data_IF_282149903467
#
_entry.id   IF_282149903467
#
_cell.length_a   1.000
_cell.length_b   1.000
_cell.length_c   1.000
_cell.angle_alpha   90.00
_cell.angle_beta   90.00
_cell.angle_gamma   90.00
#
_symmetry.space_group_name_H-M   'P 1'
#
loop_
_entity.id
_entity.type
_entity.pdbx_description
1 polymer ?
#
# COMPACT_ATOMS: atom_id res chain seq x y z
N UNK A 1 4.35 -4.14 -11.89
CA UNK A 1 4.14 -2.74 -12.24
C UNK A 1 4.36 -1.91 -11.14
N UNK A 2 4.06 -2.78 -10.26
CA UNK A 2 4.19 -2.00 -8.78
C UNK A 2 5.52 -3.06 -7.76
N UNK A 3 6.07 -3.86 -9.00
CA UNK A 3 7.51 -4.80 -8.27
C UNK A 3 8.21 -3.66 -7.92
N UNK A 4 8.73 -2.38 -8.17
CA UNK A 4 9.71 -1.81 -7.99
C UNK A 4 9.17 -1.13 -6.23
N UNK A 5 8.17 -1.43 -5.85
CA UNK A 5 8.10 -1.34 -4.92
C UNK A 5 8.32 -2.39 -3.88
N UNK A 6 8.55 -2.77 -3.97
CA UNK A 6 8.92 -4.26 -3.31
C UNK A 6 10.22 -4.38 -2.23
N UNK A 7 9.62 -4.97 -1.01
CA UNK A 7 10.73 -4.22 -0.26
C UNK A 7 10.74 -2.84 0.63
N UNK A 8 10.20 -2.07 0.47
CA UNK A 8 10.07 -0.60 0.65
C UNK A 8 9.07 -0.39 1.38
N UNK A 9 9.39 0.52 2.32
CA UNK A 9 8.48 0.84 3.32
C UNK A 9 7.45 2.06 2.26
N UNK A 10 6.58 1.91 2.41
CA UNK A 10 5.42 3.06 1.80
C UNK A 10 4.02 3.55 2.45
N UNK A 11 4.12 4.55 2.38
CA UNK A 11 2.89 5.53 3.08
C UNK A 11 1.53 5.07 1.98
N UNK A 12 0.38 4.47 2.31
CA UNK A 12 -0.77 4.39 1.07
C UNK A 12 -1.79 5.14 1.54
N UNK A 13 -2.43 5.86 0.82
CA UNK A 13 -3.60 6.94 0.76
C UNK A 13 -4.18 6.04 0.22
N UNK A 14 -5.59 5.62 1.23
CA UNK A 14 -6.91 4.70 0.66
C UNK A 14 -7.59 5.92 0.81
N UNK A 15 -9.01 5.94 -0.03
CA UNK A 15 -9.95 6.63 0.48
C UNK A 15 -10.91 6.64 -0.38
N UNK A 16 -11.62 7.32 0.50
CA UNK A 16 -13.21 7.72 -0.47
C UNK A 16 -12.90 9.40 -1.16
N UNK A 17 -13.82 9.90 -0.41
CA UNK A 17 -14.20 11.32 -0.42
C UNK A 17 -12.88 12.37 0.43
N UNK A 18 -13.62 12.07 1.69
CA UNK A 18 -13.35 13.36 2.25
C UNK A 18 -12.18 12.73 3.11
N UNK A 19 -12.35 11.51 3.27
CA UNK A 19 -11.10 11.30 4.51
C UNK A 19 -10.16 9.92 4.21
N UNK A 20 -8.86 10.21 4.41
CA UNK A 20 -7.88 9.08 3.07
C UNK A 20 -7.62 7.87 4.73
N UNK A 21 -7.89 7.02 4.83
CA UNK A 21 -7.28 6.16 5.25
C UNK A 21 -5.85 5.82 4.74
N UNK A 22 -5.13 6.13 5.87
CA UNK A 22 -3.71 6.35 5.35
C UNK A 22 -3.21 4.40 6.17
N UNK A 23 -2.03 3.80 5.51
CA UNK A 23 -1.63 2.91 5.76
C UNK A 23 -0.17 2.78 5.33
N UNK A 24 0.47 2.20 6.61
CA UNK A 24 2.26 2.55 6.42
C UNK A 24 2.48 1.46 6.80
N UNK A 25 3.20 0.57 5.61
CA UNK A 25 3.92 -0.49 6.18
C UNK A 25 4.95 -0.78 4.69
N UNK A 26 5.82 -2.16 4.81
CA UNK A 26 6.26 -2.63 3.84
C UNK A 26 5.79 -3.28 3.06
N UNK A 27 6.15 -3.27 1.42
CA UNK A 27 5.16 -3.83 0.66
C UNK A 27 5.70 -5.21 0.52
N UNK A 28 5.23 -5.96 0.80
CA UNK A 28 6.20 -7.39 0.92
C UNK A 28 5.74 -8.48 -0.64
N UNK A 29 4.63 -8.19 -1.04
CA UNK A 29 4.32 -8.44 -2.36
C UNK A 29 3.30 -8.04 -3.35
N UNK A 30 3.48 -8.21 -4.61
CA UNK A 30 2.84 -7.24 -5.26
C UNK A 30 1.76 -8.27 -6.59
N UNK A 31 0.97 -8.02 -7.09
CA UNK A 31 0.30 -8.49 -8.22
C UNK A 31 -0.57 -7.80 -9.32
N UNK A 32 -0.99 -7.92 -10.07
CA UNK A 32 -1.95 -7.15 -11.00
C UNK A 32 -2.78 -5.90 -10.11
N UNK A 33 -3.78 -6.76 -9.53
CA UNK A 33 -4.76 -5.86 -8.72
C UNK A 33 -4.45 -5.73 -6.90
N UNK A 34 -3.62 -6.47 -6.56
CA UNK A 34 -3.46 -6.12 -5.34
C UNK A 34 -1.74 -6.29 -4.66
N UNK A 35 -1.78 -4.98 -3.49
CA UNK A 35 -0.81 -5.07 -3.13
C UNK A 35 -0.44 -5.63 -1.87
N UNK A 36 0.36 -6.49 -1.50
CA UNK A 36 0.44 -6.95 0.00
C UNK A 36 0.91 -5.96 1.24
N UNK A 37 0.66 -6.03 1.99
CA UNK A 37 1.18 -4.62 2.86
C UNK A 37 1.44 -5.46 4.28
N UNK A 38 2.70 -5.37 4.77
CA UNK A 38 2.95 -5.80 6.18
C UNK A 38 3.37 -4.44 7.58
N UNK A 39 2.03 -4.25 8.06
CA UNK A 39 1.77 -3.31 8.52
C UNK A 39 2.68 -4.16 10.34
N UNK A 40 2.70 -2.85 11.25
CA UNK A 40 2.75 -3.62 12.40
C UNK A 40 2.18 -4.48 12.98
N UNK A 41 0.99 -4.74 12.70
CA UNK A 41 -0.21 -5.16 13.77
C UNK A 41 -0.59 -6.93 12.67
N UNK A 42 -0.87 -6.45 11.18
CA UNK A 42 -1.10 -7.98 10.80
C UNK A 42 -0.31 -7.52 9.19
N UNK A 43 -0.91 -8.25 8.27
CA UNK A 43 -0.95 -8.10 6.86
C UNK A 43 -1.95 -7.91 6.28
N UNK A 44 -1.92 -6.75 5.02
CA UNK A 44 -2.98 -5.89 4.57
C UNK A 44 -3.03 -6.23 3.04
N UNK A 45 -3.99 -6.98 2.42
CA UNK A 45 -4.07 -6.38 0.68
C UNK A 45 -5.10 -5.29 0.25
N UNK A 46 -4.03 -5.14 -0.34
CA UNK A 46 -5.03 -3.62 -0.67
C UNK A 46 -5.20 -3.79 -2.17
N UNK A 47 -6.30 -4.21 -2.61
CA UNK A 47 -6.71 -3.21 -4.15
C UNK A 47 -5.95 -1.96 -4.52
N UNK A 48 -5.45 -2.17 -5.50
CA UNK A 48 -4.43 -1.44 -6.26
C UNK A 48 -5.92 0.04 -6.97
N UNK A 49 -6.96 -0.49 -7.27
CA UNK A 49 -7.67 0.36 -7.71
C UNK A 49 -8.26 1.54 -6.44
N UNK A 50 -8.15 1.16 -5.26
CA UNK A 50 -8.50 1.77 -3.99
C UNK A 50 -7.92 2.94 -4.07
N UNK A 51 -5.79 2.53 -4.03
CA UNK A 51 -5.22 3.66 -3.88
C UNK A 51 -5.26 4.68 -4.23
N UNK A 52 -4.93 5.85 -3.93
CA UNK A 52 -4.82 7.15 -3.73
C UNK A 52 -3.72 7.63 -4.28
N UNK A 53 -2.66 7.59 -2.97
CA UNK A 53 -1.56 7.89 -3.32
C UNK A 53 -0.92 6.91 -2.91
N UNK A 54 0.57 6.56 -3.11
CA UNK A 54 1.62 5.63 -2.38
C UNK A 54 2.92 6.95 -2.37
N UNK A 55 3.57 6.42 -1.21
CA UNK A 55 4.82 7.63 -0.53
C UNK A 55 5.57 6.97 -0.23
N UNK A 56 6.36 6.49 -1.27
CA UNK A 56 7.92 6.07 -0.80
C UNK A 56 9.08 6.29 0.06
N UNK A 57 8.65 5.80 1.73
CA UNK A 57 9.86 6.34 2.57
C UNK A 57 10.80 5.25 2.72
N UNK A 58 11.94 5.28 2.37
CA UNK A 58 13.50 4.65 2.35
C UNK A 58 14.15 4.72 3.78
#
# INVERSE_FOLDING_TARGET
>A
MLQELLNKNVVISIGTTDFSNVIKGEVIDTSDSWLKIQTKKNIEYIKIDAIIKILVSE
#
